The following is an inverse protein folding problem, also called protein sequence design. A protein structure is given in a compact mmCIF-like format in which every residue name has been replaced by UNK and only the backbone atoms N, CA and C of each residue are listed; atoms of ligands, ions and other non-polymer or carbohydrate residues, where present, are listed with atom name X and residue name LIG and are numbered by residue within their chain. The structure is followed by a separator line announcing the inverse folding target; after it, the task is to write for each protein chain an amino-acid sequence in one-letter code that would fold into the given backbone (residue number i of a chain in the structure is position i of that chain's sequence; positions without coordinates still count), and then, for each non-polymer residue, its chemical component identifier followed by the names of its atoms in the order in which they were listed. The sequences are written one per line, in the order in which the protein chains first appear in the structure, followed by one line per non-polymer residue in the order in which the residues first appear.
data_IF_019757495247
#
_entry.id   IF_019757495247
#
_cell.length_a   1.000
_cell.length_b   1.000
_cell.length_c   1.000
_cell.angle_alpha   90.00
_cell.angle_beta   90.00
_cell.angle_gamma   90.00
#
_symmetry.space_group_name_H-M   'P 1'
#
loop_
_entity.id
_entity.type
_entity.pdbx_description
1 polymer ?
#
# COMPACT_ATOMS: atom_id res chain seq x y z
N UNK A 1 -6.61 14.33 -2.15
CA UNK A 1 -5.75 13.94 -1.49
C UNK A 1 -4.40 14.06 -1.33
N UNK A 2 -3.39 13.84 -0.84
CA UNK A 2 -1.81 13.91 -0.98
C UNK A 2 -1.72 12.83 -0.75
N UNK A 3 -0.34 11.97 -0.79
CA UNK A 3 -0.20 10.50 -0.65
C UNK A 3 1.17 11.13 0.48
N UNK A 4 1.31 10.52 1.26
CA UNK A 4 2.04 10.52 2.31
C UNK A 4 3.05 9.16 2.45
N UNK A 5 3.82 9.36 1.92
CA UNK A 5 4.86 7.52 2.42
C UNK A 5 5.80 7.50 3.62
N UNK A 6 5.57 6.78 5.08
CA UNK A 6 6.35 6.40 5.94
C UNK A 6 7.58 6.10 4.98
N UNK A 7 8.39 6.20 5.99
CA UNK A 7 9.91 6.06 5.53
C UNK A 7 10.25 4.77 5.24
N UNK A 8 9.68 4.02 6.06
CA UNK A 8 9.98 2.25 5.67
C UNK A 8 9.26 1.75 4.32
N UNK A 9 8.26 2.40 3.82
CA UNK A 9 7.09 2.28 2.91
C UNK A 9 8.04 3.34 1.60
N UNK A 10 8.52 4.05 1.63
CA UNK A 10 9.39 4.42 0.44
C UNK A 10 10.45 3.53 0.17
N UNK A 11 11.49 3.21 1.59
CA UNK A 11 12.77 2.58 0.90
C UNK A 11 12.19 0.99 0.66
N UNK A 12 10.91 0.44 0.80
CA UNK A 12 10.55 -0.55 -0.31
C UNK A 12 9.84 -0.21 -1.94
N UNK A 13 9.41 0.88 -1.49
CA UNK A 13 9.30 1.39 -3.20
C UNK A 13 10.95 0.85 -4.20
N UNK A 14 11.81 1.97 -3.20
CA UNK A 14 12.75 2.31 -3.46
C UNK A 14 13.49 0.63 -4.51
N UNK A 15 13.12 0.04 -2.89
CA UNK A 15 13.83 -1.51 -3.28
C UNK A 15 13.79 -2.10 -4.32
N UNK A 16 12.11 -2.14 -4.82
CA UNK A 16 11.66 -2.90 -6.18
C UNK A 16 12.99 -2.19 -7.71
N UNK A 17 12.91 -1.46 -7.88
CA UNK A 17 13.11 -0.25 -8.31
C UNK A 17 14.74 -0.99 -8.54
N UNK A 18 15.73 -0.72 -7.61
CA UNK A 18 16.46 -0.49 -7.31
C UNK A 18 17.74 -2.73 -7.76
N UNK A 19 15.95 -3.11 -7.14
CA UNK A 19 16.45 -4.69 -7.56
C UNK A 19 15.85 -5.49 -8.67
N UNK A 20 15.13 -4.13 -9.42
CA UNK A 20 15.18 -4.41 -11.31
C UNK A 20 13.59 -5.35 -11.36
N UNK A 21 12.88 -4.46 -10.37
CA UNK A 21 11.40 -5.49 -10.03
C UNK A 21 10.61 -4.25 -10.55
N UNK A 22 11.04 -4.20 -11.92
CA UNK A 22 9.47 -3.05 -12.08
C UNK A 22 8.51 -3.12 -12.55
N UNK A 23 7.87 -4.99 -12.16
CA UNK A 23 6.57 -4.79 -12.04
C UNK A 23 6.04 -4.60 -11.01
N UNK A 24 6.65 -4.88 -10.08
CA UNK A 24 6.41 -4.76 -8.30
C UNK A 24 5.95 -3.31 -8.44
N UNK A 25 6.63 -2.13 -8.82
CA UNK A 25 7.06 -1.43 -8.82
C UNK A 25 5.79 -0.55 -9.33
N UNK A 26 5.74 -0.31 -10.61
CA UNK A 26 4.46 -0.36 -11.67
C UNK A 26 3.17 -0.84 -10.89
N UNK A 27 2.93 -2.00 -10.23
CA UNK A 27 1.51 -2.29 -9.83
C UNK A 27 1.54 -1.27 -8.54
N UNK A 28 2.54 -0.88 -7.72
CA UNK A 28 2.21 -0.36 -6.66
C UNK A 28 1.55 1.31 -6.87
N UNK A 29 2.46 1.97 -7.39
CA UNK A 29 1.46 3.25 -8.57
C UNK A 29 0.47 2.90 -9.47
N UNK A 30 0.32 2.01 -9.48
CA UNK A 30 -1.06 1.01 -10.63
C UNK A 30 -2.39 1.25 -8.64
N UNK A 31 -1.96 0.59 -8.03
CA UNK A 31 -2.67 0.55 -6.65
C UNK A 31 -2.99 2.04 -6.20
N UNK A 32 -2.38 2.53 -6.36
CA UNK A 32 -2.37 3.99 -5.40
C UNK A 32 -3.46 4.95 -6.56
N UNK A 33 -3.55 4.83 -7.37
CA UNK A 33 -3.94 5.19 -8.61
C UNK A 33 -5.78 4.70 -8.41
N UNK A 34 -5.75 3.46 -8.22
CA UNK A 34 -6.91 2.69 -8.06
C UNK A 34 -7.30 3.18 -6.72
N UNK A 35 -6.84 3.18 -5.74
CA UNK A 35 -7.43 3.82 -4.63
C UNK A 35 -7.84 5.63 -4.53
N UNK A 36 -7.38 6.08 -5.21
CA UNK A 36 -7.85 7.74 -5.28
C UNK A 36 -8.89 7.30 -6.03
N UNK A 37 -9.63 6.75 -7.11
CA UNK A 37 -9.80 6.86 -7.81
C UNK A 37 -11.25 5.86 -7.54
N UNK A 38 -10.91 4.57 -6.55
CA UNK A 38 -12.15 3.79 -5.94
C UNK A 38 -12.28 3.73 -4.91
N UNK A 39 -11.87 4.30 -3.85
CA UNK A 39 -11.61 4.49 -2.70
C UNK A 39 -11.04 3.04 -1.95
N UNK A 40 -10.68 3.17 -1.07
CA UNK A 40 -9.62 2.23 0.27
C UNK A 40 -10.27 0.84 -0.26
N UNK A 41 -11.82 0.44 -0.37
CA UNK A 41 -12.14 -1.16 -0.57
C UNK A 41 -12.73 -1.34 -1.46
N UNK A 42 -12.33 -1.04 -2.60
CA UNK A 42 -12.95 -1.28 -3.60
C UNK A 42 -12.16 -1.39 -5.27
N UNK A 43 -11.66 -2.14 -5.50
CA UNK A 43 -10.83 -1.94 -7.32
C UNK A 43 -9.80 -3.48 -6.89
N UNK A 44 -8.72 -2.61 -7.65
CA UNK A 44 -8.01 -3.75 -8.27
C UNK A 44 -7.30 -4.63 -7.15
N UNK A 45 -6.34 -5.38 -7.05
CA UNK A 45 -5.42 -5.90 -6.44
C UNK A 45 -6.27 -6.56 -4.28
N UNK A 46 -7.65 -6.97 -4.88
CA UNK A 46 -7.61 -7.58 -3.61
C UNK A 46 -8.30 -6.36 -2.53
N UNK A 47 -8.47 -5.57 -2.18
CA UNK A 47 -8.37 -4.75 -1.39
C UNK A 47 -9.16 -5.31 -0.09
N UNK A 48 -8.51 -5.36 1.28
CA UNK A 48 -8.88 -5.93 2.20
C UNK A 48 -9.06 -5.35 3.78
N UNK A 49 -9.56 -4.81 4.61
CA UNK A 49 -9.63 -4.36 5.72
C UNK A 49 -8.76 -5.03 6.62
N UNK A 50 -7.75 -4.41 7.36
CA UNK A 50 -6.86 -5.37 8.54
C UNK A 50 -7.70 -5.27 9.47
N UNK A 51 -7.65 -5.81 10.29
CA UNK A 51 -8.29 -6.17 11.91
C UNK A 51 -7.78 -5.75 13.14
N UNK A 52 -7.58 -5.77 14.35
CA UNK A 52 -7.23 -5.91 15.65
C UNK A 52 -6.23 -4.29 15.77
N UNK A 53 -5.34 -5.02 16.16
CA UNK A 53 -4.67 -3.66 16.11
C UNK A 53 -3.90 -2.99 14.90
N UNK A 54 -4.44 -3.25 13.75
CA UNK A 54 -4.89 -2.85 12.47
C UNK A 54 -5.67 -2.52 12.22
N UNK A 55 -6.87 -2.24 12.69
CA UNK A 55 -7.98 -1.65 12.23
C UNK A 55 -8.20 -0.23 11.84
N UNK A 56 -8.65 -0.37 10.90
CA UNK A 56 -8.69 1.13 10.18
C UNK A 56 -7.50 1.01 8.97
N UNK A 57 -6.75 0.01 9.04
CA UNK A 57 -5.77 -0.26 7.65
C UNK A 57 -6.23 -1.40 6.99
N UNK A 58 -5.87 -0.99 5.25
CA UNK A 58 -5.93 -1.47 4.58
C UNK A 58 -4.45 -2.46 3.74
N UNK A 59 -5.11 -3.27 3.13
CA UNK A 59 -4.56 -3.70 2.24
C UNK A 59 -4.54 -4.20 1.30
N UNK A 60 -3.28 -4.17 -0.22
CA UNK A 60 -4.02 -4.88 -1.72
C UNK A 60 -2.98 -5.55 -2.23
N UNK A 61 -3.08 -6.47 -2.54
CA UNK A 61 -2.23 -7.33 -3.53
C UNK A 61 -0.63 -6.68 -4.20
N UNK A 62 0.47 -6.88 -4.03
CA UNK A 62 1.45 -6.29 -5.32
C UNK A 62 2.03 -7.52 -6.00
N UNK A 63 2.08 -7.94 -5.12
CA UNK A 63 2.37 -9.47 -6.11
C UNK A 63 2.04 -10.87 -4.94
N UNK A 64 2.72 -11.87 -5.54
CA UNK A 64 2.29 -13.01 -4.69
C UNK A 64 2.82 -12.92 -2.91
N UNK A 65 3.96 -12.31 -3.05
CA UNK A 65 4.25 -12.41 -1.52
C UNK A 65 4.17 -11.36 -0.99
N UNK A 66 3.87 -9.52 -1.15
CA UNK A 66 3.67 -8.39 -0.79
C UNK A 66 2.81 -7.91 -0.68
N UNK A 67 2.19 -7.01 0.00
CA UNK A 67 1.02 -6.35 0.22
C UNK A 67 1.39 -4.76 0.58
N UNK A 68 0.69 -3.95 -0.18
CA UNK A 68 0.59 -2.43 0.20
C UNK A 68 -0.17 -2.23 1.04
N UNK A 69 0.21 -1.73 2.54
CA UNK A 69 -0.96 -1.65 3.47
C UNK A 69 -0.87 0.46 3.49
N UNK A 70 -1.74 0.52 3.57
CA UNK A 70 -2.24 2.04 3.78
C UNK A 70 -3.72 2.25 4.55
N UNK A 71 -3.72 3.59 4.66
CA UNK A 71 -4.70 4.27 5.44
C UNK A 71 -5.30 5.54 4.98
N UNK A 72 -6.44 6.08 5.17
CA UNK A 72 -6.92 7.50 5.35
C UNK A 72 -6.50 8.11 6.29
N UNK A 73 -5.39 9.28 6.00
CA UNK A 73 -5.39 9.64 7.99
C UNK A 73 -6.09 10.47 8.13
N UNK A 74 -6.48 11.45 9.45
CA UNK A 74 -7.43 12.34 9.88
C UNK A 74 -7.65 13.47 9.17
N UNK A 75 -6.41 14.03 8.13
CA UNK A 75 -6.53 15.10 7.39
C UNK A 75 -7.31 14.45 5.69
N UNK A 76 -7.60 13.57 5.37
CA UNK A 76 -8.08 12.54 4.72
C UNK A 76 -7.07 12.89 3.30
N UNK A 77 -5.72 12.50 3.63
CA UNK A 77 -4.46 12.23 2.76
C UNK A 77 -4.75 10.71 2.64
N UNK A 78 -4.14 9.89 1.98
CA UNK A 78 -3.61 8.56 1.84
C UNK A 78 -2.02 8.14 2.54
N UNK A 79 -1.98 7.38 3.20
CA UNK A 79 -0.50 7.65 4.08
C UNK A 79 -0.57 5.89 3.44
N UNK A 80 0.70 6.10 3.22
CA UNK A 80 1.27 4.50 2.82
C UNK A 80 1.98 4.17 3.90
N UNK A 81 1.67 2.80 4.36
CA UNK A 81 2.65 2.89 5.38
C UNK A 81 3.96 1.29 5.59
N UNK A 82 3.47 0.91 4.57
CA UNK A 82 4.83 -0.37 3.75
C UNK A 82 4.01 -1.15 2.27
N UNK A 83 5.07 -1.61 2.04
CA UNK A 83 4.67 -1.94 0.73
C UNK A 83 5.62 -3.27 0.48
N UNK A 84 6.31 -3.72 1.92
CA UNK A 84 6.71 -4.98 1.37
C UNK A 84 5.80 -6.10 2.37
N UNK A 85 5.85 -7.51 2.97
CA UNK A 85 4.73 -8.17 3.63
C UNK A 85 5.50 -8.22 4.95
N UNK A 86 5.26 -7.26 5.75
CA UNK A 86 5.63 -6.88 6.97
C UNK A 86 4.42 -6.66 8.29
N UNK A 87 3.02 -6.37 7.18
CA UNK A 87 2.26 -5.99 8.08
C UNK A 87 1.84 -7.22 9.49
N UNK A 88 2.19 -8.33 9.68
CA UNK A 88 2.10 -9.34 9.84
C UNK A 88 2.74 -9.35 11.78
N UNK A 89 3.90 -8.36 11.39
CA UNK A 89 4.69 -8.34 12.26
C UNK A 89 4.47 -6.93 13.38
N UNK A 90 3.87 -6.12 12.67
CA UNK A 90 3.16 -4.93 13.32
C UNK A 90 2.31 -5.01 14.84
#
# INVERSE_FOLDING_TARGET
MKILWDEEAWRDLNSYLLNGDKKSYKKIISLIEDIDKNGVDKGIGKPEALKYNLSGMYSREINEKDRLVYKIDENGNLRILQCKTHYDKM
#
